data_IF_940589101162
#
_entry.id   IF_940589101162
#
_cell.length_a   1.000
_cell.length_b   1.000
_cell.length_c   1.000
_cell.angle_alpha   90.00
_cell.angle_beta   90.00
_cell.angle_gamma   90.00
#
_symmetry.space_group_name_H-M   'P 1'
#
loop_
_entity.id
_entity.type
_entity.pdbx_description
1 polymer ?
#
# COMPACT_ATOMS: atom_id res chain seq x y z
N UNK A 1 6.31 4.14 17.22
CA UNK A 1 5.80 5.57 17.37
C UNK A 1 6.46 5.95 16.15
N UNK A 2 5.49 6.94 15.03
CA UNK A 2 5.83 7.81 13.87
C UNK A 2 6.23 8.65 14.45
N UNK A 3 7.69 9.27 14.74
CA UNK A 3 8.15 10.65 14.45
C UNK A 3 7.98 11.58 13.36
N UNK A 4 6.58 12.82 13.33
CA UNK A 4 6.48 13.60 12.56
C UNK A 4 7.43 14.86 12.81
N UNK A 5 8.44 15.15 11.37
CA UNK A 5 9.00 15.91 11.66
C UNK A 5 8.90 17.22 10.47
N UNK A 6 9.23 18.42 11.14
CA UNK A 6 8.61 19.50 10.53
C UNK A 6 6.94 19.47 10.49
N UNK A 7 6.54 20.87 10.93
CA UNK A 7 5.44 21.93 10.98
C UNK A 7 5.06 23.62 10.58
N UNK A 8 6.26 23.07 9.55
CA UNK A 8 6.37 24.31 9.52
C UNK A 8 5.47 24.64 7.62
N UNK A 9 4.83 25.89 8.18
CA UNK A 9 3.68 26.45 7.12
C UNK A 9 4.06 26.05 5.69
N UNK A 10 4.67 26.27 5.07
CA UNK A 10 5.33 25.43 3.99
C UNK A 10 6.18 24.49 3.32
N UNK A 11 6.58 23.52 4.54
CA UNK A 11 6.72 22.04 3.74
C UNK A 11 5.94 21.31 3.90
N UNK A 12 5.93 19.99 3.16
CA UNK A 12 4.78 19.34 3.31
C UNK A 12 5.71 18.20 4.49
N UNK A 13 4.85 17.92 5.69
CA UNK A 13 5.21 17.16 6.27
C UNK A 13 5.90 15.99 6.04
N UNK A 14 6.73 15.59 6.86
CA UNK A 14 7.08 14.28 6.34
C UNK A 14 7.49 13.20 7.58
N UNK A 15 7.20 11.76 7.78
CA UNK A 15 7.77 11.04 7.78
C UNK A 15 9.24 10.96 8.17
N UNK A 16 9.99 10.49 9.45
CA UNK A 16 11.34 9.73 9.27
C UNK A 16 11.33 8.41 9.64
N UNK A 17 10.86 7.82 8.71
CA UNK A 17 11.09 5.91 8.98
C UNK A 17 11.49 5.20 7.94
N UNK A 18 11.42 5.67 6.68
CA UNK A 18 12.51 5.20 5.48
C UNK A 18 13.31 5.92 5.04
N UNK A 19 14.60 5.26 4.68
CA UNK A 19 15.76 5.34 4.21
C UNK A 19 15.81 6.87 3.68
N UNK A 20 16.67 8.13 3.75
CA UNK A 20 17.16 8.79 3.53
C UNK A 20 18.12 9.57 2.53
N UNK A 21 18.42 8.40 1.43
CA UNK A 21 19.71 8.62 -0.03
C UNK A 21 18.66 9.59 -0.79
N UNK A 22 19.63 10.00 -1.64
CA UNK A 22 19.75 10.82 -2.78
C UNK A 22 17.85 10.99 -3.51
N UNK A 23 17.15 9.89 -3.46
CA UNK A 23 16.05 9.38 -4.48
C UNK A 23 14.80 9.34 -3.26
N UNK A 24 15.01 9.68 -1.91
CA UNK A 24 14.02 8.73 -1.04
C UNK A 24 13.38 10.03 -0.21
N UNK A 25 13.54 11.06 -0.88
CA UNK A 25 12.76 12.28 0.11
C UNK A 25 10.65 11.51 -0.02
N UNK A 26 10.54 11.28 -1.52
CA UNK A 26 9.04 10.76 -1.68
C UNK A 26 8.69 9.78 -0.71
N UNK A 27 9.64 8.71 0.14
CA UNK A 27 9.09 7.89 0.25
C UNK A 27 8.79 8.11 1.80
N UNK A 28 9.47 9.39 2.68
CA UNK A 28 8.59 9.86 3.82
C UNK A 28 7.96 11.07 3.52
N UNK A 29 7.04 11.14 2.64
CA UNK A 29 5.93 12.62 2.57
C UNK A 29 4.48 12.03 2.80
N UNK A 30 4.66 13.16 3.48
CA UNK A 30 3.21 13.20 4.10
C UNK A 30 2.04 13.74 3.19
N UNK A 31 1.18 13.21 2.58
CA UNK A 31 -0.26 13.42 1.19
C UNK A 31 -1.49 13.35 2.89
N UNK A 32 -1.99 14.51 2.16
CA UNK A 32 -2.80 14.43 3.32
C UNK A 32 -4.69 14.01 2.32
N UNK A 33 -4.63 12.81 3.61
CA UNK A 33 -6.30 11.98 3.11
C UNK A 33 -5.84 10.87 4.14
N UNK A 34 -7.48 10.89 5.10
CA UNK A 34 -7.20 10.11 5.77
C UNK A 34 -8.23 8.53 5.30
N UNK A 35 -8.37 8.64 4.29
CA UNK A 35 -9.01 7.48 3.38
C UNK A 35 -10.34 7.33 3.48
N UNK A 36 -11.16 8.39 4.18
CA UNK A 36 -12.86 8.49 4.44
C UNK A 36 -13.80 9.36 3.68
N UNK A 37 -12.73 10.58 3.22
CA UNK A 37 -13.53 11.70 2.80
C UNK A 37 -12.45 12.27 1.40
N UNK A 38 -12.93 12.28 0.32
CA UNK A 38 -12.37 12.83 -0.91
C UNK A 38 -12.60 14.02 -1.37
N UNK A 39 -12.14 14.83 -2.50
CA UNK A 39 -12.74 15.78 -3.04
C UNK A 39 -13.91 15.55 -3.90
N UNK A 40 -14.69 16.40 -4.24
CA UNK A 40 -16.14 16.38 -4.82
C UNK A 40 -15.43 15.81 -5.87
N UNK A 41 -16.37 15.51 -6.64
CA UNK A 41 -17.14 15.52 -8.21
C UNK A 41 -15.36 14.91 -8.65
N UNK A 42 -14.62 13.53 -7.98
CA UNK A 42 -14.36 12.05 -8.12
C UNK A 42 -14.15 11.89 -9.36
N UNK A 43 -12.72 11.52 -9.91
CA UNK A 43 -12.96 11.31 -11.49
C UNK A 43 -12.04 10.01 -11.51
N UNK A 44 -11.80 8.88 -12.69
CA UNK A 44 -11.36 8.13 -12.26
C UNK A 44 -9.59 7.83 -12.43
N UNK A 45 -9.38 9.38 -13.10
CA UNK A 45 -8.21 9.35 -13.28
C UNK A 45 -6.84 10.09 -12.50
N UNK A 46 -8.22 9.80 -10.77
CA UNK A 46 -7.21 9.93 -9.70
C UNK A 46 -6.47 9.45 -8.89
N UNK A 47 -5.36 9.03 -8.16
CA UNK A 47 -5.12 8.51 -7.46
C UNK A 47 -4.91 9.16 -6.05
N UNK A 48 -5.51 7.75 -5.39
CA UNK A 48 -5.68 8.14 -3.59
C UNK A 48 -4.63 7.78 -2.73
N UNK A 49 -4.41 8.54 -2.40
CA UNK A 49 -3.12 8.44 -1.36
C UNK A 49 -3.87 7.73 0.06
N UNK A 50 -3.83 7.02 0.82
CA UNK A 50 -4.17 6.66 2.33
C UNK A 50 -3.12 6.57 3.27
N UNK A 51 -2.89 7.36 4.01
CA UNK A 51 -1.82 6.73 5.30
C UNK A 51 -1.84 5.80 5.91
N UNK A 52 -1.40 4.32 5.65
CA UNK A 52 -1.34 2.92 6.54
C UNK A 52 -0.53 2.93 7.36
N UNK A 53 -0.96 3.35 8.91
CA UNK A 53 -0.13 3.56 10.38
C UNK A 53 0.60 1.80 9.98
N UNK A 54 0.09 0.82 9.85
CA UNK A 54 0.39 -0.21 9.88
C UNK A 54 1.30 -0.79 8.79
N UNK A 55 1.68 -0.10 8.03
CA UNK A 55 3.05 0.13 6.88
C UNK A 55 3.78 0.76 6.82
N UNK A 56 3.52 1.86 8.08
CA UNK A 56 4.87 3.47 7.79
C UNK A 56 4.64 3.86 6.86
N UNK A 57 4.27 3.54 6.04
CA UNK A 57 3.94 4.51 4.61
C UNK A 57 2.52 5.02 3.69
N UNK A 58 2.82 5.62 2.91
CA UNK A 58 0.97 5.87 2.18
C UNK A 58 1.07 4.64 0.97
N UNK A 59 -0.34 4.29 1.05
CA UNK A 59 -0.87 3.18 0.14
C UNK A 59 -1.49 4.36 -0.96
N UNK A 60 -1.16 3.66 -2.24
CA UNK A 60 -1.56 4.75 -2.84
C UNK A 60 -2.73 3.52 -3.97
N UNK A 61 -4.04 3.83 -4.18
CA UNK A 61 -4.66 3.47 -5.05
C UNK A 61 -5.10 3.96 -6.98
N UNK A 62 -5.28 2.71 -7.16
CA UNK A 62 -5.56 3.24 -9.02
C UNK A 62 -7.05 2.74 -9.19
N UNK A 63 -7.58 3.68 -9.85
CA UNK A 63 -9.38 3.27 -10.62
C UNK A 63 -8.48 1.95 -11.26
N UNK A 64 -9.79 1.14 -10.94
CA UNK A 64 -10.07 -0.63 -11.44
C UNK A 64 -11.26 -0.93 -12.44
N UNK A 65 -12.56 -0.10 -11.44
CA UNK A 65 -13.50 -0.66 -12.60
C UNK A 65 -14.63 -0.08 -11.96
N UNK A 66 -15.87 -0.32 -12.41
CA UNK A 66 -17.07 0.67 -11.90
C UNK A 66 -17.67 -0.50 -10.79
N UNK A 67 -18.56 0.24 -9.83
CA UNK A 67 -18.97 -0.77 -8.69
C UNK A 67 -20.32 -0.30 -8.63
N UNK A 68 -21.27 -1.01 -7.21
CA UNK A 68 -22.05 -0.82 -7.03
C UNK A 68 -22.44 -1.43 -5.34
N UNK A 69 -22.41 -0.41 -4.54
CA UNK A 69 -21.81 -1.07 -3.05
C UNK A 69 -23.59 -0.28 -2.48
N UNK A 70 -24.05 -1.55 -2.51
CA UNK A 70 -25.47 -1.35 -1.45
C UNK A 70 -26.59 -0.28 -1.89
N UNK A 71 -26.46 -0.21 -3.81
CA UNK A 71 -27.25 0.59 -4.20
C UNK A 71 -26.95 1.65 -4.77
N UNK A 72 -25.43 2.20 -3.98
CA UNK A 72 -24.41 3.60 -4.71
C UNK A 72 -23.80 3.08 -5.73
N UNK A 73 -23.57 4.19 -6.85
CA UNK A 73 -23.00 3.89 -7.91
C UNK A 73 -21.59 4.07 -7.45
N UNK A 74 -20.75 3.45 -7.71
CA UNK A 74 -18.56 3.37 -6.88
C UNK A 74 -18.08 3.50 -8.44
N UNK A 75 -16.68 4.20 -7.96
CA UNK A 75 -15.56 3.97 -8.78
C UNK A 75 -14.39 2.68 -7.73
N UNK A 76 -14.46 1.94 -8.05
CA UNK A 76 -13.09 0.94 -7.15
C UNK A 76 -12.02 1.59 -7.64
N UNK A 77 -11.65 1.73 -6.65
CA UNK A 77 -10.33 1.96 -6.81
C UNK A 77 -9.09 0.77 -6.16
N UNK A 78 -8.19 0.24 -6.47
CA UNK A 78 -7.66 -1.07 -5.74
C UNK A 78 -5.81 -0.32 -5.58
N UNK A 79 -4.72 -1.23 -4.82
CA UNK A 79 -3.99 -0.87 -4.41
C UNK A 79 -3.27 -1.94 -5.75
N UNK A 80 -2.23 -1.47 -6.72
CA UNK A 80 -1.66 -1.49 -7.98
C UNK A 80 -0.81 -2.88 -7.45
N UNK A 81 -0.34 -3.66 -8.38
CA UNK A 81 0.90 -4.62 -8.19
C UNK A 81 2.44 -3.73 -7.73
N UNK A 82 2.60 -2.60 -8.42
CA UNK A 82 3.67 -2.04 -8.39
C UNK A 82 3.73 -1.50 -6.92
N UNK A 83 2.99 -1.51 -6.24
CA UNK A 83 2.76 -0.73 -4.74
C UNK A 83 3.56 -1.86 -4.06
N UNK A 84 3.80 -3.32 -4.62
CA UNK A 84 4.45 -4.32 -3.99
C UNK A 84 5.76 -5.04 -4.96
N UNK A 85 6.06 -4.12 -5.75
CA UNK A 85 7.28 -4.52 -6.45
C UNK A 85 8.50 -4.53 -5.71
N UNK A 86 9.44 -5.47 -6.08
CA UNK A 86 10.93 -5.54 -5.72
C UNK A 86 11.41 -4.08 -6.17
N UNK A 87 12.69 -2.88 -6.01
CA UNK A 87 12.95 -1.93 -6.79
C UNK A 87 13.78 -2.30 -8.01
N UNK A 88 13.94 -3.39 -7.97
CA UNK A 88 14.44 -4.28 -8.88
C UNK A 88 13.34 -3.67 -10.33
N UNK A 89 12.18 -3.91 -10.31
CA UNK A 89 11.16 -3.75 -11.01
C UNK A 89 10.78 -2.25 -11.04
N UNK A 90 10.46 -1.68 -9.73
CA UNK A 90 10.24 -0.55 -9.39
C UNK A 90 11.00 0.32 -8.70
N UNK A 91 11.29 0.95 -9.35
CA UNK A 91 13.12 1.79 -8.75
C UNK A 91 12.57 2.61 -7.78
N UNK A 92 10.89 3.24 -7.88
CA UNK A 92 10.45 4.19 -6.84
C UNK A 92 10.36 3.58 -5.30
N UNK A 93 10.26 2.20 -5.21
CA UNK A 93 10.50 1.85 -4.71
C UNK A 93 11.77 1.35 -3.57
N UNK A 94 12.82 1.58 -4.28
CA UNK A 94 14.61 1.44 -3.29
C UNK A 94 14.18 1.78 -2.48
N UNK A 95 13.92 3.02 -1.46
CA UNK A 95 13.82 3.73 -0.16
C UNK A 95 12.80 2.77 0.57
N UNK A 96 12.06 1.44 0.32
CA UNK A 96 11.48 1.10 1.33
C UNK A 96 12.03 -0.06 1.43
N UNK A 97 13.15 -0.13 0.73
CA UNK A 97 14.27 -1.63 0.69
C UNK A 97 15.51 -1.14 1.96
N UNK A 98 15.13 -2.23 2.90
CA UNK A 98 16.39 -2.74 3.82
C UNK A 98 17.45 -3.27 2.99
N UNK A 99 18.54 -3.03 2.63
CA UNK A 99 19.54 -3.49 1.66
C UNK A 99 19.94 -4.76 2.63
N UNK A 100 19.70 -4.78 3.61
CA UNK A 100 20.19 -6.05 5.25
C UNK A 100 19.25 -7.24 4.78
N UNK A 101 18.27 -6.77 4.29
CA UNK A 101 17.13 -8.13 4.08
C UNK A 101 17.16 -8.66 2.98
N UNK A 102 17.65 -10.00 2.66
CA UNK A 102 17.48 -10.58 1.04
C UNK A 102 15.83 -11.04 0.32
N UNK A 103 15.05 -9.96 0.93
CA UNK A 103 14.15 -10.41 0.97
C UNK A 103 13.13 -8.83 -0.65
N UNK A 104 13.88 -8.07 -0.31
CA UNK A 104 13.65 -6.90 -0.68
C UNK A 104 13.58 -6.97 -2.38
N UNK A 105 14.26 -7.83 -3.22
CA UNK A 105 14.45 -8.41 -4.53
C UNK A 105 13.23 -9.53 -5.00
N UNK A 106 12.52 -9.62 -4.39
CA UNK A 106 11.40 -10.38 -4.53
C UNK A 106 10.03 -9.08 -4.62
N UNK A 107 9.27 -9.63 -5.30
CA UNK A 107 7.85 -9.04 -6.01
C UNK A 107 6.54 -9.42 -4.81
N UNK A 108 5.96 -9.06 -4.26
CA UNK A 108 5.22 -9.23 -3.16
C UNK A 108 5.35 -8.79 -1.69
N UNK A 109 6.13 -8.00 -1.56
CA UNK A 109 6.63 -8.03 -0.19
C UNK A 109 7.00 -6.76 0.16
N UNK A 110 6.72 -6.15 1.01
CA UNK A 110 7.23 -5.17 2.01
C UNK A 110 7.93 -5.40 3.33
N UNK A 111 8.96 -4.94 3.33
CA UNK A 111 9.88 -4.76 4.25
C UNK A 111 9.34 -3.57 5.65
N UNK A 112 8.29 -3.89 6.89
CA UNK A 112 8.41 -3.05 7.58
C UNK A 112 8.91 -3.17 8.73
N UNK A 113 10.06 -3.78 8.88
CA UNK A 113 10.71 -4.01 10.24
C UNK A 113 11.30 -2.75 10.88
N UNK A 114 11.99 -1.79 9.67
CA UNK A 114 12.08 -0.42 10.55
C UNK A 114 11.30 0.62 10.72
N UNK A 115 9.93 0.20 10.88
CA UNK A 115 8.81 1.10 11.21
C UNK A 115 8.57 0.40 12.77
N UNK A 116 8.42 -1.22 12.55
CA UNK A 116 7.70 -1.72 13.38
C UNK A 116 8.52 -2.24 14.84
N UNK A 117 9.63 -2.29 14.22
CA UNK A 117 10.42 -3.73 15.00
C UNK A 117 10.55 -3.00 16.44
N UNK A 118 10.65 -1.13 16.75
CA UNK A 118 10.75 -0.39 18.04
C UNK A 118 8.97 -1.40 18.91
N UNK A 119 7.92 -1.24 18.03
CA UNK A 119 7.02 -1.19 18.37
C UNK A 119 6.68 -2.86 18.86
N UNK A 120 6.79 -3.10 17.96
CA UNK A 120 6.32 -5.29 18.23
C UNK A 120 7.85 -5.62 18.57
N UNK A 121 8.89 -5.15 18.51
CA UNK A 121 10.39 -6.45 19.09
C UNK A 121 10.38 -7.50 17.91
N UNK A 122 9.65 -7.48 16.71
CA UNK A 122 10.42 -8.25 15.47
C UNK A 122 10.69 -7.63 14.09
N UNK A 123 11.49 -8.51 13.38
CA UNK A 123 11.54 -8.15 11.94
C UNK A 123 10.14 -8.69 11.25
N UNK A 124 9.24 -7.36 11.02
CA UNK A 124 7.84 -8.00 9.70
C UNK A 124 8.03 -7.77 8.22
N UNK A 125 7.38 -8.72 7.89
CA UNK A 125 7.13 -8.72 6.68
C UNK A 125 5.83 -8.38 6.17
N UNK A 126 5.11 -7.65 5.10
CA UNK A 126 3.65 -7.27 4.76
C UNK A 126 3.67 -7.82 3.42
N UNK A 127 2.63 -8.37 3.15
CA UNK A 127 2.03 -9.25 1.71
C UNK A 127 0.73 -8.53 1.69
N UNK A 128 0.22 -9.13 0.66
CA UNK A 128 -1.35 -9.31 -0.14
C UNK A 128 -1.58 -10.78 0.66
N UNK A 129 -2.42 -11.10 1.03
CA UNK A 129 -2.52 -12.50 1.07
C UNK A 129 -2.67 -13.56 0.28
N UNK A 130 -1.98 -14.97 1.10
CA UNK A 130 -1.38 -16.17 -0.03
C UNK A 130 -0.62 -15.45 -1.30
N UNK A 131 0.30 -14.48 -0.58
CA UNK A 131 1.09 -13.80 -2.11
C UNK A 131 0.31 -13.51 -3.14
N UNK A 132 -0.42 -12.73 -3.41
CA UNK A 132 -1.24 -12.40 -4.80
C UNK A 132 -0.51 -11.20 -5.09
N UNK A 133 -0.12 -11.43 -6.52
CA UNK A 133 0.79 -10.90 -7.23
C UNK A 133 2.26 -10.74 -7.02
N UNK A 134 2.35 -11.63 -5.88
CA UNK A 134 3.81 -12.07 -4.89
C UNK A 134 4.70 -13.02 -6.04
N UNK A 135 5.78 -12.81 -6.00
CA UNK A 135 6.75 -14.04 -6.99
C UNK A 135 6.23 -15.52 -6.19
N UNK A 136 6.39 -16.65 -7.31
CA UNK A 136 5.98 -17.49 -7.52
C UNK A 136 7.29 -18.30 -6.29
N UNK A 137 8.10 -18.16 -6.18
CA UNK A 137 8.77 -18.88 -5.25
C UNK A 137 8.22 -18.32 -3.44
N UNK A 138 7.44 -17.24 -3.46
CA UNK A 138 7.28 -16.70 -2.22
C UNK A 138 6.22 -18.02 -1.86
N UNK A 139 5.47 -18.54 -2.36
CA UNK A 139 4.23 -19.59 -2.45
C UNK A 139 4.44 -20.75 -2.08
N UNK A 140 5.88 -21.33 -2.72
CA UNK A 140 6.64 -22.21 -2.44
C UNK A 140 7.27 -22.41 -1.18
N UNK A 141 7.96 -21.53 -0.77
CA UNK A 141 8.41 -21.30 0.33
C UNK A 141 7.85 -21.38 1.71
N UNK A 142 6.55 -20.71 1.39
CA UNK A 142 5.93 -20.83 2.75
C UNK A 142 4.82 -21.53 2.45
N UNK A 143 4.24 -22.58 1.50
CA UNK A 143 3.42 -23.70 1.41
C UNK A 143 2.13 -23.13 0.95
N UNK A 144 2.09 -22.00 0.46
CA UNK A 144 0.50 -21.48 0.09
C UNK A 144 0.35 -22.16 -1.16
N UNK A 145 0.53 -22.69 -1.75
CA UNK A 145 0.06 -23.31 -2.96
C UNK A 145 -1.30 -24.23 -2.99
N UNK A 146 -1.77 -24.48 -1.94
CA UNK A 146 -3.06 -24.87 -1.07
C UNK A 146 -3.82 -24.55 -1.86
N UNK A 147 -3.90 -22.84 -1.98
CA UNK A 147 -4.90 -22.39 -2.97
C UNK A 147 -4.90 -22.29 -4.06
N UNK A 148 -6.17 -23.10 -5.04
CA UNK A 148 -6.06 -22.78 -5.99
C UNK A 148 -5.72 -21.58 -6.88
N UNK A 149 -5.55 -22.10 -7.98
CA UNK A 149 -4.82 -20.88 -9.01
C UNK A 149 -5.58 -19.97 -8.97
N UNK A 150 -6.96 -19.94 -9.22
CA UNK A 150 -8.05 -19.71 -9.60
C UNK A 150 -8.63 -18.70 -8.31
N UNK A 151 -8.46 -19.21 -7.70
CA UNK A 151 -8.84 -17.97 -6.12
C UNK A 151 -7.81 -17.11 -5.96
N UNK A 152 -6.66 -16.90 -6.56
CA UNK A 152 -5.58 -16.34 -5.80
C UNK A 152 -5.92 -14.96 -6.86
N UNK A 153 -6.44 -14.08 -6.94
CA UNK A 153 -7.06 -13.06 -8.04
C UNK A 153 -6.85 -11.98 -6.53
N UNK A 154 -7.30 -10.56 -7.49
CA UNK A 154 -7.44 -9.22 -6.77
C UNK A 154 -8.51 -9.47 -5.89
N UNK A 155 -9.86 -9.69 -6.46
CA UNK A 155 -11.25 -9.83 -6.37
C UNK A 155 -11.29 -10.43 -4.82
N UNK A 156 -10.97 -11.57 -4.38
CA UNK A 156 -10.53 -12.38 -3.33
C UNK A 156 -9.69 -11.38 -2.64
N UNK A 157 -8.51 -11.07 -2.92
CA UNK A 157 -6.97 -11.33 -2.25
C UNK A 157 -6.79 -9.82 -2.31
N UNK A 158 -7.26 -8.58 -2.96
CA UNK A 158 -7.01 -7.00 -3.40
C UNK A 158 -7.44 -6.30 -2.34
N UNK A 159 -6.93 -5.05 -2.20
CA UNK A 159 -6.83 -3.88 -1.08
C UNK A 159 -8.13 -2.63 -2.12
N UNK A 160 -9.00 -2.60 -1.69
CA UNK A 160 -9.74 -1.42 -2.48
C UNK A 160 -10.37 -0.84 -1.84
N UNK A 161 -11.05 0.29 -2.06
CA UNK A 161 -11.60 1.49 -1.69
C UNK A 161 -12.71 1.85 -2.91
N UNK A 162 -14.03 2.00 -2.52
CA UNK A 162 -14.90 2.32 -3.62
C UNK A 162 -15.70 3.75 -2.83
N UNK A 163 -15.77 5.00 -4.18
CA UNK A 163 -15.73 6.20 -4.15
C UNK A 163 -17.13 6.09 -4.83
N UNK A 164 -18.17 6.75 -4.38
CA UNK A 164 -19.12 7.85 -4.36
C UNK A 164 -18.43 8.92 -5.81
N UNK A 165 -18.79 8.78 -6.79
CA UNK A 165 -18.47 10.59 -7.39
C UNK A 165 -18.46 12.08 -6.86
N UNK A 166 -19.88 11.82 -6.80
CA UNK A 166 -20.47 13.35 -6.60
C UNK A 166 -20.20 13.87 -5.40
N UNK A 167 -19.98 13.52 -4.39
CA UNK A 167 -19.29 13.62 -2.94
C UNK A 167 -18.11 13.06 -2.78
N UNK A 168 -17.37 12.45 -3.23
CA UNK A 168 -16.28 11.80 -2.85
C UNK A 168 -16.21 11.27 -1.59
N UNK A 169 -17.77 10.48 -1.18
CA UNK A 169 -17.23 9.40 0.10
C UNK A 169 -17.36 8.17 -0.38
N UNK A 170 -16.62 7.92 0.65
CA UNK A 170 -16.36 6.10 0.53
C UNK A 170 -17.01 5.26 1.51
N UNK A 171 -18.45 4.44 0.76
CA UNK A 171 -19.00 3.48 1.32
C UNK A 171 -18.50 2.65 1.88
N UNK A 172 -17.05 2.05 1.14
CA UNK A 172 -16.86 0.50 1.60
C UNK A 172 -14.97 0.57 1.19
N UNK A 173 -14.54 0.87 2.74
CA UNK A 173 -13.15 0.25 2.78
C UNK A 173 -12.63 -1.41 2.66
N UNK A 174 -11.96 -2.06 1.60
CA UNK A 174 -11.22 -3.12 2.20
C UNK A 174 -9.57 -3.30 2.51
N UNK A 175 -9.57 -3.63 3.19
CA UNK A 175 -7.85 -3.54 3.41
C UNK A 175 -7.21 -5.37 3.84
N UNK A 176 -6.55 -5.84 2.81
CA UNK A 176 -6.28 -6.91 3.25
C UNK A 176 -4.50 -6.96 3.10
N UNK A 177 -4.33 -7.26 4.12
CA UNK A 177 -2.12 -7.54 4.18
C UNK A 177 -2.12 -8.43 5.25
N UNK A 178 -1.22 -9.30 5.01
CA UNK A 178 -0.43 -10.76 5.49
C UNK A 178 0.84 -10.09 5.88
N UNK A 179 0.94 -10.40 7.89
CA UNK A 179 2.15 -10.64 8.19
C UNK A 179 2.66 -11.77 8.04
#
# INVERSE_FOLDING_TARGET
>A
MIYLTNVNKDDEPTTQVWLNDTHAHHCNRLRRTDGQIFKPKFEKEDTIYTFEPQLCRYVFYRHWKESVVKGIDTYRFRVPPEYFHSPLVNSDNACYCNRNITLCDRNGVLDISHCQYQTLGAPLIMSNPYWNNGDRSLRKQFKSELMARNELNDENYGTYLDIEPAEGLSPQLTIQFRL
#
